data_IF_400805010102
#
_entry.id   IF_400805010102
#
_cell.length_a   1.000
_cell.length_b   1.000
_cell.length_c   1.000
_cell.angle_alpha   90.00
_cell.angle_beta   90.00
_cell.angle_gamma   90.00
#
_symmetry.space_group_name_H-M   'P 1'
#
loop_
_entity.id
_entity.type
_entity.pdbx_description
1 polymer ?
#
# COMPACT_ATOMS: atom_id res chain seq x y z
N UNK A 1 -31.55 16.65 39.16
CA UNK A 1 -30.63 15.80 39.21
C UNK A 1 -30.72 15.62 37.91
N UNK A 2 -31.42 14.40 37.48
CA UNK A 2 -30.89 13.23 35.98
C UNK A 2 -31.31 14.12 35.06
N UNK A 3 -31.80 15.56 35.10
CA UNK A 3 -32.12 16.22 33.48
C UNK A 3 -30.58 17.16 33.07
N UNK A 4 -29.63 17.49 33.82
CA UNK A 4 -27.69 17.84 33.50
C UNK A 4 -27.49 17.00 33.05
N UNK A 5 -27.46 15.39 33.82
CA UNK A 5 -26.59 14.60 33.07
C UNK A 5 -26.40 13.49 32.08
N UNK A 6 -28.11 14.10 31.12
CA UNK A 6 -28.79 13.62 29.92
C UNK A 6 -27.59 14.44 28.80
N UNK A 7 -27.66 15.99 28.44
CA UNK A 7 -27.37 16.51 27.81
C UNK A 7 -25.65 16.35 27.98
N UNK A 8 -25.10 16.25 28.98
CA UNK A 8 -23.47 15.65 29.03
C UNK A 8 -23.13 14.35 28.45
N UNK A 9 -23.98 13.13 28.38
CA UNK A 9 -23.75 12.20 28.30
C UNK A 9 -24.22 12.29 26.61
N UNK A 10 -25.03 13.25 26.42
CA UNK A 10 -25.19 12.49 24.58
C UNK A 10 -24.09 13.50 23.96
N UNK A 11 -23.69 14.81 24.57
CA UNK A 11 -22.40 15.41 23.78
C UNK A 11 -21.11 14.37 24.31
N UNK A 12 -21.02 13.42 25.16
CA UNK A 12 -20.29 12.22 25.21
C UNK A 12 -19.94 11.44 24.51
N UNK A 13 -21.37 11.45 23.95
CA UNK A 13 -21.38 10.00 22.95
C UNK A 13 -21.32 10.46 21.36
N UNK A 14 -21.84 12.03 21.45
CA UNK A 14 -21.32 12.86 19.71
C UNK A 14 -19.82 12.99 19.87
N UNK A 15 -19.28 13.24 20.45
CA UNK A 15 -17.61 13.44 20.56
C UNK A 15 -17.06 11.55 20.16
N UNK A 16 -17.34 11.69 20.75
CA UNK A 16 -17.31 9.25 20.64
C UNK A 16 -17.38 9.29 19.13
N UNK A 17 -18.38 9.23 18.56
CA UNK A 17 -18.68 9.12 17.07
C UNK A 17 -17.56 10.04 16.34
N UNK A 18 -17.13 11.36 16.45
CA UNK A 18 -16.47 11.96 15.85
C UNK A 18 -14.82 11.70 15.66
N UNK A 19 -14.49 10.61 16.26
CA UNK A 19 -13.09 9.73 16.63
C UNK A 19 -12.98 8.70 15.60
N UNK A 20 -14.48 8.04 15.21
CA UNK A 20 -14.38 7.02 14.49
C UNK A 20 -14.39 7.47 13.01
N UNK A 21 -14.25 8.65 12.73
CA UNK A 21 -13.56 9.77 11.31
C UNK A 21 -12.79 9.61 10.63
N UNK A 22 -11.38 9.20 11.31
CA UNK A 22 -9.43 8.90 11.15
C UNK A 22 -9.83 7.34 10.21
N UNK A 23 -10.57 7.35 9.75
CA UNK A 23 -10.03 6.10 8.49
C UNK A 23 -9.24 7.55 7.47
N UNK A 24 -8.10 7.09 7.57
CA UNK A 24 -7.33 8.06 6.85
C UNK A 24 -7.80 7.49 5.57
N UNK A 25 -9.11 7.61 4.45
CA UNK A 25 -9.01 7.99 3.25
C UNK A 25 -8.24 8.51 2.67
N UNK A 26 -6.90 7.90 2.08
CA UNK A 26 -5.96 8.72 1.18
C UNK A 26 -7.13 8.82 0.15
N UNK A 27 -7.34 10.10 -0.09
CA UNK A 27 -8.16 11.21 -1.17
C UNK A 27 -7.07 10.61 -2.25
N UNK A 28 -6.63 9.90 -2.79
CA UNK A 28 -6.78 10.13 -4.17
C UNK A 28 -7.40 10.15 -5.54
N UNK A 29 -8.60 11.52 -4.72
CA UNK A 29 -9.36 12.23 -5.60
C UNK A 29 -8.78 13.08 -6.27
N UNK A 30 -7.57 12.78 -6.45
CA UNK A 30 -7.01 13.92 -7.64
C UNK A 30 -6.67 13.20 -8.85
N UNK A 31 -6.62 12.27 -9.42
CA UNK A 31 -5.90 11.47 -10.54
C UNK A 31 -7.00 10.74 -11.32
N UNK A 32 -8.53 11.70 -11.24
CA UNK A 32 -9.18 10.92 -12.57
C UNK A 32 -8.64 11.33 -13.95
N UNK A 33 -7.39 11.62 -14.46
CA UNK A 33 -6.95 12.46 -15.26
C UNK A 33 -5.71 11.89 -15.84
N UNK A 34 -4.62 11.25 -14.63
CA UNK A 34 -3.19 10.93 -15.21
C UNK A 34 -3.36 9.52 -15.27
N UNK A 35 -2.99 9.66 -16.80
CA UNK A 35 -2.85 8.16 -17.26
C UNK A 35 -1.92 7.55 -16.46
N UNK A 36 -2.41 5.92 -15.74
CA UNK A 36 -2.30 5.43 -14.23
C UNK A 36 -0.69 5.01 -15.06
N UNK A 37 -0.08 5.72 -14.24
CA UNK A 37 1.54 5.99 -14.50
C UNK A 37 2.53 4.74 -14.51
N UNK A 38 2.22 3.33 -15.83
CA UNK A 38 2.25 2.61 -15.68
C UNK A 38 3.92 1.85 -14.73
N UNK A 39 4.70 3.09 -15.84
CA UNK A 39 6.15 2.68 -15.67
C UNK A 39 6.37 3.41 -13.81
N UNK A 40 5.78 4.39 -13.07
CA UNK A 40 5.67 4.62 -12.14
C UNK A 40 5.54 3.27 -11.09
N UNK A 41 4.25 2.77 -11.48
CA UNK A 41 3.56 1.76 -10.51
C UNK A 41 4.13 0.67 -10.78
N UNK A 42 5.17 0.32 -11.58
CA UNK A 42 6.27 -0.59 -11.69
C UNK A 42 7.23 -0.43 -11.19
N UNK A 43 7.80 0.52 -11.30
CA UNK A 43 8.95 1.38 -10.24
C UNK A 43 8.92 0.90 -8.92
N UNK A 44 7.56 1.43 -8.41
CA UNK A 44 7.31 1.23 -7.17
C UNK A 44 7.60 -0.33 -6.61
N UNK A 45 6.77 -1.12 -7.29
CA UNK A 45 7.01 -2.63 -7.38
C UNK A 45 8.20 -2.84 -7.07
N UNK A 46 9.08 -2.55 -8.34
CA UNK A 46 10.36 -3.03 -8.20
C UNK A 46 11.01 -2.46 -6.49
N UNK A 47 10.98 -1.70 -6.68
CA UNK A 47 11.45 -1.21 -5.22
C UNK A 47 11.13 -1.86 -4.14
N UNK A 48 9.56 -2.36 -3.91
CA UNK A 48 9.00 -3.12 -2.69
C UNK A 48 9.79 -4.33 -2.69
N UNK A 49 9.51 -4.94 -4.07
CA UNK A 49 10.51 -6.23 -3.65
C UNK A 49 11.97 -6.16 -3.54
N UNK A 50 12.84 -5.19 -4.12
CA UNK A 50 14.71 -4.96 -3.58
C UNK A 50 14.22 -4.74 -2.30
N UNK A 51 13.12 -3.95 -1.70
CA UNK A 51 13.00 -3.79 -0.02
C UNK A 51 12.52 -5.02 0.64
N UNK A 52 11.95 -5.84 0.54
CA UNK A 52 11.68 -7.06 0.87
C UNK A 52 12.86 -8.29 0.57
N UNK A 53 13.53 -8.51 -0.44
CA UNK A 53 14.57 -8.41 -0.81
C UNK A 53 16.49 -8.87 0.51
N UNK A 54 16.03 -7.01 0.44
CA UNK A 54 16.87 -6.60 1.71
C UNK A 54 16.68 -7.26 3.03
N UNK A 55 15.57 -7.52 3.28
CA UNK A 55 14.85 -7.69 4.52
C UNK A 55 15.15 -9.45 4.70
N UNK A 56 15.05 -10.36 4.04
CA UNK A 56 15.61 -11.65 3.60
C UNK A 56 13.81 -12.35 3.84
N UNK A 57 13.30 -11.34 3.42
CA UNK A 57 11.41 -12.24 2.79
C UNK A 57 11.50 -12.64 1.55
N UNK A 58 11.87 -13.22 0.87
CA UNK A 58 12.04 -13.72 -0.28
C UNK A 58 10.27 -13.90 -0.98
N UNK A 59 9.42 -14.47 0.25
CA UNK A 59 8.28 -14.81 -0.61
C UNK A 59 7.80 -13.57 -1.07
N UNK A 60 7.58 -12.29 0.19
CA UNK A 60 6.83 -11.27 -0.53
C UNK A 60 7.81 -10.37 -1.51
N UNK A 61 8.68 -10.14 -2.00
CA UNK A 61 9.88 -9.99 -2.84
C UNK A 61 8.76 -10.51 -3.99
N UNK A 62 8.82 -12.03 -4.00
CA UNK A 62 8.18 -12.65 -5.41
C UNK A 62 6.74 -11.76 -5.87
N UNK A 63 6.17 -12.47 -4.77
CA UNK A 63 4.49 -11.58 -4.74
C UNK A 63 4.67 -10.29 -5.48
N UNK A 64 5.41 -9.20 -5.11
CA UNK A 64 5.90 -8.04 -6.03
C UNK A 64 6.02 -8.07 -7.14
N UNK A 65 7.06 -9.19 -6.97
CA UNK A 65 7.19 -9.28 -8.52
C UNK A 65 6.41 -9.77 -9.87
N UNK A 66 5.64 -10.63 -8.93
CA UNK A 66 4.38 -11.44 -9.88
C UNK A 66 3.24 -10.28 -10.00
N UNK A 67 2.90 -8.91 -9.16
CA UNK A 67 2.62 -7.98 -9.49
C UNK A 67 2.65 -6.88 -10.55
N UNK A 68 4.53 -6.96 -10.70
CA UNK A 68 5.48 -6.14 -11.67
C UNK A 68 4.83 -6.75 -13.23
N UNK A 69 4.90 -7.71 -12.89
CA UNK A 69 4.70 -8.47 -14.85
C UNK A 69 3.15 -8.52 -14.93
N UNK A 70 1.91 -8.51 -13.87
CA UNK A 70 0.75 -8.06 -14.39
C UNK A 70 0.82 -6.75 -15.15
N UNK A 71 1.61 -5.94 -14.70
CA UNK A 71 2.06 -4.47 -15.37
C UNK A 71 2.29 -4.33 -16.69
N UNK A 72 4.03 -4.60 -16.92
CA UNK A 72 4.15 -4.92 -17.67
C UNK A 72 5.15 -5.83 -17.87
N UNK A 73 4.79 -7.24 -18.25
CA UNK A 73 5.38 -8.53 -18.20
C UNK A 73 6.68 -8.54 -19.10
N UNK A 74 6.72 -7.57 -19.86
CA UNK A 74 7.94 -7.31 -21.36
C UNK A 74 8.64 -6.44 -20.51
N UNK A 75 8.92 -6.00 -19.10
CA UNK A 75 9.94 -4.82 -18.80
C UNK A 75 11.07 -5.62 -18.59
N UNK A 76 12.24 -4.75 -19.07
CA UNK A 76 13.47 -5.47 -18.87
C UNK A 76 14.03 -5.41 -17.23
N UNK A 77 13.49 -4.10 -16.67
CA UNK A 77 13.49 -4.36 -15.18
C UNK A 77 13.31 -5.16 -14.74
N UNK A 78 11.90 -5.14 -14.74
CA UNK A 78 11.39 -6.72 -13.81
C UNK A 78 11.78 -7.73 -14.08
N UNK A 79 12.27 -8.14 -15.01
CA UNK A 79 13.34 -9.38 -15.48
C UNK A 79 14.88 -9.26 -14.64
N UNK A 80 15.29 -8.00 -14.57
CA UNK A 80 16.35 -7.70 -14.03
C UNK A 80 16.36 -8.15 -12.66
N UNK A 81 15.11 -8.00 -12.05
CA UNK A 81 14.81 -7.83 -10.79
C UNK A 81 14.78 -9.51 -10.26
N UNK A 82 13.77 -9.91 -11.23
CA UNK A 82 13.48 -11.46 -10.81
C UNK A 82 15.27 -12.14 -10.68
N UNK A 83 15.69 -12.37 -11.79
CA UNK A 83 17.16 -12.51 -11.74
C UNK A 83 18.28 -12.24 -10.46
N UNK A 84 17.74 -11.26 -9.47
CA UNK A 84 18.53 -10.65 -8.72
C UNK A 84 17.86 -11.66 -7.11
N UNK A 85 16.41 -11.96 -7.24
CA UNK A 85 15.18 -12.58 -6.83
C UNK A 85 16.30 -14.14 -6.62
N UNK A 86 16.48 -14.77 -8.01
CA UNK A 86 16.51 -16.11 -8.28
C UNK A 86 18.30 -16.20 -7.53
N UNK A 87 19.38 -15.02 -8.24
CA UNK A 87 20.52 -15.25 -7.45
C UNK A 87 20.53 -15.87 -6.00
N UNK A 88 19.89 -14.19 -5.05
CA UNK A 88 20.04 -14.42 -3.76
C UNK A 88 19.23 -15.94 -3.19
N UNK A 89 18.33 -16.54 -4.11
CA UNK A 89 17.65 -17.84 -3.80
C UNK A 89 18.84 -18.97 -3.47
N UNK A 90 19.87 -18.89 -4.84
CA UNK A 90 20.78 -19.63 -4.78
C UNK A 90 21.98 -19.76 -3.44
N UNK A 91 21.88 -18.46 -2.84
CA UNK A 91 22.65 -18.60 -1.60
C UNK A 91 22.33 -19.05 -0.38
#
# INVERSE_FOLDING_TARGET
MKQRLVPGLIALLLSIVMMAGCTSTTTTNGVANASVDKDKALENRLQLALGYMAQGDREKARQHLDKAMEIDSRSPEVHDVWALLYQQEME
#
